data_IF_371294210877
#
_entry.id   IF_371294210877
#
_cell.length_a   1.000
_cell.length_b   1.000
_cell.length_c   1.000
_cell.angle_alpha   90.00
_cell.angle_beta   90.00
_cell.angle_gamma   90.00
#
_symmetry.space_group_name_H-M   'P 1'
#
loop_
_entity.id
_entity.type
_entity.pdbx_description
1 polymer ?
#
# COMPACT_ATOMS: atom_id res chain seq x y z
N UNK A 1 -3.54 21.20 -4.09
CA UNK A 1 -2.68 20.44 -4.93
C UNK A 1 -2.65 19.29 -3.97
N UNK A 2 -3.20 18.13 -4.59
CA UNK A 2 -3.63 16.80 -4.35
C UNK A 2 -2.32 16.43 -3.29
N UNK A 3 -2.06 16.09 -1.74
CA UNK A 3 -1.08 15.55 -1.01
C UNK A 3 -0.97 13.36 -1.66
N UNK A 4 0.28 13.06 -2.04
CA UNK A 4 1.10 12.36 -2.37
C UNK A 4 2.06 12.09 -1.68
N UNK A 5 1.73 11.28 -0.96
CA UNK A 5 3.38 10.82 0.03
C UNK A 5 4.05 9.62 -0.35
N UNK A 6 5.02 9.82 -1.30
CA UNK A 6 6.20 8.84 -1.39
C UNK A 6 6.15 8.11 -0.44
N UNK A 7 6.61 6.59 -0.71
CA UNK A 7 6.96 5.95 0.81
C UNK A 7 8.62 5.02 0.52
N UNK A 8 8.18 4.23 -1.11
CA UNK A 8 8.88 3.21 -2.43
C UNK A 8 9.12 3.84 -3.63
N UNK A 9 9.99 4.20 -4.46
CA UNK A 9 9.97 4.67 -5.06
C UNK A 9 8.74 3.94 -6.34
N UNK A 10 8.20 2.73 -5.80
CA UNK A 10 6.85 2.35 -6.41
C UNK A 10 5.49 1.97 -6.04
N UNK A 11 5.26 2.91 -4.55
CA UNK A 11 4.51 2.88 -3.75
C UNK A 11 4.38 4.45 -2.83
N UNK A 12 3.40 4.97 -2.72
CA UNK A 12 2.75 6.10 -2.30
C UNK A 12 1.61 5.87 -1.56
N UNK A 13 1.48 6.69 -0.56
CA UNK A 13 0.39 6.63 0.41
C UNK A 13 -0.45 8.26 0.32
N UNK A 14 -1.80 8.28 0.97
CA UNK A 14 -2.60 9.76 0.60
C UNK A 14 -4.07 9.70 1.08
N UNK A 15 -4.61 11.13 1.24
CA UNK A 15 -6.04 11.27 1.88
C UNK A 15 -6.83 10.54 0.76
N UNK A 16 -8.22 10.96 1.00
CA UNK A 16 -9.28 10.40 0.00
C UNK A 16 -8.80 11.35 -1.31
N UNK A 17 -9.19 11.15 -2.42
CA UNK A 17 -9.12 11.51 -3.77
C UNK A 17 -10.47 12.19 -3.39
N UNK A 18 -10.84 13.34 -4.70
CA UNK A 18 -12.14 13.71 -4.99
C UNK A 18 -11.78 13.64 -6.47
N UNK A 19 -12.68 13.45 -7.32
CA UNK A 19 -12.94 13.14 -8.43
C UNK A 19 -11.72 13.83 -9.35
N UNK A 20 -11.33 15.45 -9.43
CA UNK A 20 -10.67 15.43 -9.73
C UNK A 20 -8.93 15.28 -9.85
N UNK A 21 -9.01 14.68 -8.72
CA UNK A 21 -7.68 14.27 -8.00
C UNK A 21 -7.23 13.17 -9.19
N UNK A 22 -7.95 12.17 -9.56
CA UNK A 22 -7.34 11.14 -10.29
C UNK A 22 -6.60 11.30 -11.73
N UNK A 23 -7.08 13.05 -11.56
CA UNK A 23 -6.22 13.02 -13.00
C UNK A 23 -4.95 13.57 -12.65
N UNK A 24 -4.69 13.94 -11.50
CA UNK A 24 -3.39 14.16 -10.89
C UNK A 24 -2.57 12.95 -10.69
N UNK A 25 -3.32 12.12 -9.87
CA UNK A 25 -2.03 10.96 -9.35
C UNK A 25 -2.09 10.27 -11.09
N UNK A 26 -2.52 10.48 -11.99
CA UNK A 26 -1.97 9.61 -13.25
C UNK A 26 -1.31 10.71 -14.14
N UNK A 27 -1.22 11.99 -13.90
CA UNK A 27 0.04 13.10 -14.65
C UNK A 27 1.16 12.98 -13.47
N UNK A 28 0.94 12.54 -11.69
CA UNK A 28 2.18 12.27 -11.30
C UNK A 28 3.12 10.61 -11.60
N UNK A 29 2.36 10.04 -12.57
CA UNK A 29 2.74 9.04 -12.83
C UNK A 29 2.55 7.52 -12.56
N UNK A 30 1.58 7.63 -12.02
CA UNK A 30 0.68 6.32 -10.99
C UNK A 30 0.47 5.50 -11.96
N UNK A 31 0.12 4.50 -11.99
CA UNK A 31 -0.34 3.24 -12.44
C UNK A 31 -2.09 2.54 -12.19
N UNK A 32 -1.69 2.57 -10.94
CA UNK A 32 -3.00 1.91 -9.91
C UNK A 32 -3.20 2.64 -8.91
N UNK A 33 -4.39 2.27 -8.52
CA UNK A 33 -5.16 2.99 -6.98
C UNK A 33 -5.57 1.60 -6.39
N UNK A 34 -5.46 1.87 -4.84
CA UNK A 34 -5.60 0.64 -3.91
C UNK A 34 -6.55 1.92 -3.00
N UNK A 35 -7.90 1.29 -3.09
CA UNK A 35 -8.73 2.22 -1.58
C UNK A 35 -9.30 1.59 -0.94
N UNK A 36 -8.50 1.78 0.49
CA UNK A 36 -8.71 1.00 1.67
C UNK A 36 -9.80 1.45 2.40
N UNK A 37 -10.91 2.68 2.01
CA UNK A 37 -11.79 3.04 3.01
C UNK A 37 -12.94 2.20 2.69
N UNK A 38 -13.46 1.97 3.22
CA UNK A 38 -14.95 1.53 3.43
C UNK A 38 -15.77 2.10 2.81
N UNK A 39 -17.22 1.54 2.04
CA UNK A 39 -17.97 2.74 1.73
C UNK A 39 -19.01 3.12 2.66
N UNK A 40 -19.16 2.16 4.07
CA UNK A 40 -19.77 2.59 5.07
C UNK A 40 -19.62 3.07 5.72
N UNK A 41 -18.33 4.01 5.76
CA UNK A 41 -18.06 5.05 6.82
C UNK A 41 -18.60 6.61 6.64
N UNK A 42 -18.78 7.05 7.80
CA UNK A 42 -19.66 8.30 7.81
C UNK A 42 -18.60 9.24 6.61
N UNK A 43 -19.47 10.62 6.27
CA UNK A 43 -19.08 11.07 5.58
C UNK A 43 -19.40 11.48 4.02
N UNK A 44 -19.37 12.44 3.42
CA UNK A 44 -19.27 12.55 1.79
C UNK A 44 -17.58 12.81 1.35
N UNK A 45 -17.62 11.17 0.75
CA UNK A 45 -16.69 10.94 -0.17
C UNK A 45 -16.96 10.19 -1.46
N UNK A 46 -16.04 10.08 -2.44
CA UNK A 46 -16.68 8.74 -3.63
C UNK A 46 -16.42 8.17 -2.97
N UNK A 47 -17.65 7.10 -3.50
CA UNK A 47 -17.69 5.43 -3.18
C UNK A 47 -17.06 4.70 -4.25
N UNK A 48 -16.14 3.27 -3.77
CA UNK A 48 -15.62 2.57 -4.66
C UNK A 48 -15.77 2.46 -5.94
N UNK A 49 -17.16 2.23 -6.54
CA UNK A 49 -17.40 2.13 -7.73
C UNK A 49 -17.33 3.48 -8.55
N UNK A 50 -17.85 4.61 -8.30
CA UNK A 50 -17.47 5.61 -8.57
C UNK A 50 -16.19 6.33 -8.38
N UNK A 51 -15.40 5.75 -7.53
CA UNK A 51 -14.15 6.16 -7.76
C UNK A 51 -12.87 5.11 -9.00
N UNK A 52 -13.66 4.00 -9.14
CA UNK A 52 -13.10 3.23 -10.05
C UNK A 52 -13.44 3.60 -11.38
N UNK A 53 -14.48 3.54 -11.72
CA UNK A 53 -15.21 4.85 -13.00
C UNK A 53 -14.27 5.74 -13.41
N UNK A 54 -13.94 6.84 -12.33
CA UNK A 54 -12.89 7.81 -12.38
C UNK A 54 -11.36 7.42 -13.04
N UNK A 55 -10.96 6.21 -11.68
CA UNK A 55 -9.57 5.84 -12.06
C UNK A 55 -9.15 5.12 -13.63
N UNK A 56 -10.50 4.46 -13.99
CA UNK A 56 -10.18 3.95 -15.17
C UNK A 56 -10.46 5.01 -16.74
N UNK A 57 -11.11 5.94 -16.35
CA UNK A 57 -11.34 7.12 -17.36
C UNK A 57 -9.61 7.40 -17.56
N UNK A 58 -9.27 7.60 -16.19
CA UNK A 58 -7.87 7.76 -16.84
C UNK A 58 -6.86 7.41 -16.64
N UNK A 59 -7.39 6.11 -17.15
CA UNK A 59 -6.13 4.77 -17.42
C UNK A 59 -5.25 4.15 -16.62
N UNK A 60 -6.25 4.37 -14.82
CA UNK A 60 -5.22 3.91 -13.98
C UNK A 60 -5.99 2.41 -13.68
N UNK A 61 -5.10 1.20 -12.70
CA UNK A 61 -5.78 0.25 -12.53
C UNK A 61 -6.46 0.50 -11.68
N UNK A 62 -7.43 -0.23 -10.96
CA UNK A 62 -8.26 0.07 -9.94
C UNK A 62 -8.57 -0.93 -8.68
N UNK A 63 -7.90 -0.73 -7.45
CA UNK A 63 -8.23 -2.01 -6.24
C UNK A 63 -9.19 -1.74 -5.17
N UNK A 64 -10.11 -2.22 -4.90
CA UNK A 64 -11.16 -2.01 -3.36
C UNK A 64 -10.57 -3.25 -2.55
N UNK A 65 -9.17 -2.39 -1.47
CA UNK A 65 -9.32 -3.38 -0.46
C UNK A 65 -9.99 -2.83 0.92
N UNK A 66 -11.33 -2.96 1.05
CA UNK A 66 -11.40 -1.70 2.33
C UNK A 66 -10.88 -2.45 3.61
N UNK A 67 -10.60 -1.47 5.06
CA UNK A 67 -10.89 -2.18 5.93
C UNK A 67 -10.89 -0.98 7.01
N UNK A 68 -11.67 -1.25 8.05
CA UNK A 68 -11.98 -0.71 9.11
C UNK A 68 -10.84 -0.87 10.02
N UNK A 69 -10.56 0.41 11.00
CA UNK A 69 -9.50 0.41 11.74
C UNK A 69 -9.29 -0.43 12.65
N UNK A 70 -10.23 -1.71 13.00
CA UNK A 70 -10.36 -2.58 13.84
C UNK A 70 -9.97 -4.21 13.22
N UNK A 71 -9.71 -3.89 11.81
CA UNK A 71 -9.60 -5.05 11.42
C UNK A 71 -8.65 -5.11 10.42
N UNK A 72 -7.39 -4.18 10.93
CA UNK A 72 -6.45 -3.94 9.98
C UNK A 72 -5.69 -5.45 9.96
N UNK A 73 -5.45 -6.07 11.23
CA UNK A 73 -4.23 -6.65 11.65
C UNK A 73 -5.10 -8.53 11.19
N UNK A 74 -6.40 -8.39 11.07
CA UNK A 74 -7.24 -9.88 10.50
C UNK A 74 -5.85 -9.77 9.06
N UNK A 75 -6.21 -11.50 9.33
CA UNK A 75 -5.18 -11.79 8.43
C UNK A 75 -5.98 -11.77 6.90
N UNK A 76 -7.08 -12.00 6.72
CA UNK A 76 -7.93 -11.82 5.59
C UNK A 76 -7.51 -10.63 4.86
N UNK A 77 -7.62 -9.50 5.58
CA UNK A 77 -7.47 -7.94 5.27
C UNK A 77 -5.61 -8.09 4.82
N UNK A 78 -5.37 -8.18 5.37
CA UNK A 78 -3.45 -8.03 4.66
C UNK A 78 -3.36 -9.12 3.89
N UNK A 79 -3.60 -10.14 3.39
CA UNK A 79 -3.59 -11.14 2.42
C UNK A 79 -4.40 -10.58 1.28
N UNK A 80 -5.33 -9.54 1.34
CA UNK A 80 -6.32 -8.92 -0.27
C UNK A 80 -5.11 -7.86 -0.30
N UNK A 81 -4.79 -6.96 0.46
CA UNK A 81 -3.85 -5.75 0.15
C UNK A 81 -2.64 -6.13 -0.23
N UNK A 82 -1.90 -7.05 0.53
CA UNK A 82 -0.34 -7.83 -0.25
C UNK A 82 -0.94 -8.32 -1.71
N UNK A 83 -1.99 -9.03 -2.00
CA UNK A 83 -2.15 -9.56 -3.65
C UNK A 83 -2.78 -8.41 -3.87
N UNK A 84 -3.35 -7.27 -4.04
CA UNK A 84 -3.34 -5.89 -4.63
C UNK A 84 -1.99 -5.57 -5.27
N UNK A 85 -1.31 -5.51 -4.01
CA UNK A 85 0.31 -4.43 -3.83
C UNK A 85 1.00 -5.69 -5.51
N UNK A 86 0.95 -7.06 -5.22
CA UNK A 86 1.83 -7.86 -6.25
C UNK A 86 0.92 -7.49 -7.71
N UNK A 87 -0.09 -7.44 -7.76
CA UNK A 87 -1.25 -7.75 -9.02
C UNK A 87 -1.13 -6.67 -9.77
N UNK A 88 -0.59 -5.31 -8.82
CA UNK A 88 -1.17 -4.18 -9.58
C UNK A 88 -0.47 -3.49 -10.23
N UNK A 89 -0.09 -3.03 -11.52
CA UNK A 89 0.61 -2.28 -12.38
C UNK A 89 1.38 -1.08 -11.31
N UNK A 90 2.73 -1.25 -11.37
CA UNK A 90 3.65 -0.39 -11.02
C UNK A 90 3.53 1.18 -11.42
N UNK A 91 3.76 2.10 -10.75
CA UNK A 91 3.54 2.80 -9.34
C UNK A 91 2.40 3.06 -8.84
N UNK A 92 2.04 2.75 -7.65
CA UNK A 92 0.51 2.05 -7.01
C UNK A 92 0.71 3.37 -6.17
N UNK A 93 -0.90 3.94 -6.12
CA UNK A 93 -1.01 4.95 -4.84
C UNK A 93 -2.15 4.34 -4.08
N UNK A 94 -1.85 4.21 -3.16
CA UNK A 94 -2.95 3.69 -2.09
C UNK A 94 -3.34 5.00 -1.10
N UNK A 95 -4.72 4.72 -0.84
CA UNK A 95 -5.33 5.65 -0.17
C UNK A 95 -6.41 5.32 1.24
N UNK A 96 -6.74 5.70 2.23
CA UNK A 96 -7.90 5.46 2.67
C UNK A 96 -8.72 7.07 3.08
N UNK A 97 -9.30 7.06 4.34
CA UNK A 97 -9.39 8.40 4.59
C UNK A 97 -8.03 10.03 4.29
N UNK A 98 -7.48 9.12 5.49
CA UNK A 98 -5.62 10.13 5.87
C UNK A 98 -4.99 9.49 4.83
N UNK A 99 -4.20 8.52 4.90
CA UNK A 99 -3.62 7.99 4.50
C UNK A 99 -3.21 6.49 5.46
N UNK A 100 -3.05 6.98 6.54
CA UNK A 100 -2.69 5.89 7.39
C UNK A 100 -3.02 4.43 8.01
N UNK A 101 -4.45 4.10 7.49
CA UNK A 101 -4.62 2.46 7.10
C UNK A 101 -3.92 1.82 6.01
N UNK A 102 -3.52 2.78 5.04
CA UNK A 102 -2.54 2.55 3.68
C UNK A 102 -1.19 2.05 4.30
N UNK A 103 -0.61 2.67 5.43
CA UNK A 103 1.02 2.70 5.47
C UNK A 103 0.75 2.17 6.24
N UNK A 104 -0.14 1.65 7.57
CA UNK A 104 -0.37 0.43 8.25
C UNK A 104 -0.38 -0.68 7.65
N UNK A 105 -1.29 -1.36 6.58
CA UNK A 105 -1.42 -2.82 5.90
C UNK A 105 -0.04 -2.52 4.95
N UNK A 106 0.43 -1.26 4.23
CA UNK A 106 2.11 -1.79 3.30
C UNK A 106 3.05 -2.03 4.99
N UNK A 107 2.66 -1.58 6.04
CA UNK A 107 4.18 -1.84 6.86
C UNK A 107 3.93 -3.65 7.24
N UNK A 108 2.67 -3.89 7.50
CA UNK A 108 2.07 -5.18 7.42
C UNK A 108 2.86 -6.32 6.66
N UNK A 109 2.46 -6.03 5.25
CA UNK A 109 2.46 -6.40 3.87
C UNK A 109 4.50 -6.82 3.73
N UNK A 110 4.89 -5.42 3.97
CA UNK A 110 6.55 -5.13 4.13
C UNK A 110 7.30 -6.24 4.82
N UNK A 111 6.73 -6.37 5.71
CA UNK A 111 7.27 -7.10 7.25
C UNK A 111 7.07 -8.34 7.36
N UNK A 112 6.43 -8.95 6.01
CA UNK A 112 6.09 -10.52 5.53
C UNK A 112 7.47 -10.65 5.08
N UNK A 113 8.14 -10.17 4.35
CA UNK A 113 9.50 -9.90 3.39
C UNK A 113 10.49 -9.36 3.78
N UNK A 114 10.18 -8.70 4.82
CA UNK A 114 11.81 -8.12 5.56
C UNK A 114 11.67 -7.50 6.68
N UNK A 115 13.05 -7.02 7.31
CA UNK A 115 12.27 -6.49 8.42
C UNK A 115 11.51 -5.63 9.03
N UNK A 116 10.88 -5.73 10.09
CA UNK A 116 9.73 -4.62 10.45
C UNK A 116 10.46 -3.40 10.77
N UNK A 117 11.47 -2.99 11.25
CA UNK A 117 12.32 -1.72 11.35
C UNK A 117 12.60 -1.18 10.49
N UNK A 118 13.18 -1.79 9.25
CA UNK A 118 12.80 -1.60 7.62
C UNK A 118 11.89 -0.97 7.11
N UNK A 119 10.95 -1.54 7.34
CA UNK A 119 9.14 -1.04 6.61
C UNK A 119 8.87 0.37 7.97
N UNK A 120 9.49 0.25 9.09
CA UNK A 120 8.85 1.16 10.00
C UNK A 120 9.71 2.91 9.34
N UNK A 121 11.48 2.02 9.26
CA UNK A 121 11.97 3.33 8.27
C UNK A 121 11.78 4.06 7.37
N UNK A 122 11.43 3.82 6.17
CA UNK A 122 10.82 3.88 5.03
C UNK A 122 9.90 4.86 5.46
N UNK A 123 8.57 4.49 6.34
CA UNK A 123 7.15 5.13 6.55
C UNK A 123 7.52 6.55 7.49
N UNK A 124 8.84 6.34 8.40
CA UNK A 124 9.56 7.66 8.95
C UNK A 124 10.05 8.75 8.14
N UNK A 125 10.96 8.64 6.89
CA UNK A 125 11.13 9.16 6.26
C UNK A 125 9.94 9.86 5.34
N UNK A 126 8.83 9.07 4.93
CA UNK A 126 7.77 9.34 4.42
C UNK A 126 6.55 10.08 5.45
N UNK A 127 7.35 10.76 6.79
CA UNK A 127 6.75 11.60 7.64
C UNK A 127 5.69 10.90 8.72
N UNK A 128 5.46 9.14 8.14
CA UNK A 128 4.57 8.58 9.22
C UNK A 128 4.65 8.35 10.51
N UNK A 129 3.99 8.47 11.50
CA UNK A 129 4.73 7.93 12.81
C UNK A 129 3.66 7.16 13.09
N UNK A 130 3.97 5.65 12.77
CA UNK A 130 3.80 4.18 13.26
C UNK A 130 4.74 3.58 13.84
N UNK A 131 5.97 4.09 14.39
CA UNK A 131 6.98 3.04 15.17
C UNK A 131 6.49 2.45 16.05
N UNK A 132 5.42 2.76 16.61
CA UNK A 132 5.13 2.12 18.20
C UNK A 132 4.25 1.51 17.50
N UNK A 133 3.93 0.76 16.45
CA UNK A 133 3.42 -0.47 15.65
C UNK A 133 4.29 -1.72 15.58
N UNK A 134 5.88 -1.74 16.22
CA UNK A 134 6.72 -2.45 15.26
C UNK A 134 6.81 -4.47 16.31
N UNK A 135 6.23 -3.82 17.57
CA UNK A 135 5.73 -5.37 18.28
C UNK A 135 4.67 -6.33 16.90
N UNK A 136 3.52 -5.30 16.68
CA UNK A 136 2.21 -5.97 16.21
C UNK A 136 3.16 -6.28 14.86
N UNK A 137 3.84 -6.00 14.06
CA UNK A 137 4.07 -5.95 12.59
C UNK A 137 5.11 -7.42 12.72
N UNK A 138 6.06 -7.15 14.20
CA UNK A 138 6.83 -8.40 13.98
C UNK A 138 5.58 -9.99 14.28
N UNK A 139 5.13 -9.62 15.34
CA UNK A 139 3.92 -10.99 15.64
C UNK A 139 3.03 -11.26 14.24
N UNK A 140 2.28 -10.26 13.59
CA UNK A 140 2.29 -10.64 11.89
C UNK A 140 2.79 -10.73 11.19
N UNK A 141 4.08 -10.92 11.06
CA UNK A 141 4.63 -11.44 10.01
C UNK A 141 5.58 -12.94 10.59
N UNK A 142 5.40 -13.58 12.11
CA UNK A 142 5.97 -14.55 12.34
C UNK A 142 4.26 -15.73 11.99
N UNK A 143 3.79 -14.83 12.09
CA UNK A 143 1.96 -16.39 11.58
C UNK A 143 2.06 -16.28 10.41
N UNK A 144 2.81 -15.76 9.13
CA UNK A 144 2.53 -15.87 7.82
C UNK A 144 3.60 -16.43 7.37
N UNK A 145 4.90 -16.84 8.50
CA UNK A 145 6.04 -17.81 7.93
C UNK A 145 5.94 -19.63 7.42
N UNK A 146 4.85 -19.87 7.05
CA UNK A 146 4.30 -20.99 6.60
C UNK A 146 3.64 -20.70 4.85
N UNK A 147 3.75 -19.54 4.36
CA UNK A 147 3.36 -19.73 3.07
C UNK A 147 4.23 -19.21 2.21
N UNK A 148 5.10 -19.34 1.41
CA UNK A 148 6.05 -18.01 0.56
C UNK A 148 5.23 -18.04 -0.70
N UNK A 149 4.20 -16.72 -0.74
CA UNK A 149 4.10 -16.15 -2.18
C UNK A 149 5.48 -15.43 -2.27
N UNK A 150 5.87 -15.81 -3.55
CA UNK A 150 6.66 -15.67 -4.91
C UNK A 150 6.18 -14.21 -5.18
N UNK A 151 6.78 -13.35 -4.77
CA UNK A 151 7.11 -12.02 -5.30
C UNK A 151 7.51 -12.09 -6.34
N UNK A 152 6.78 -11.10 -7.34
CA UNK A 152 8.04 -10.79 -8.80
C UNK A 152 8.81 -9.57 -8.34
N UNK A 153 9.82 -9.14 -9.21
CA UNK A 153 10.49 -7.91 -8.47
C UNK A 153 10.19 -6.90 -8.50
N UNK A 154 8.91 -6.46 -9.20
CA UNK A 154 8.59 -4.98 -9.29
C UNK A 154 7.69 -4.90 -7.86
N UNK A 155 6.96 -6.25 -7.25
CA UNK A 155 6.30 -6.09 -6.38
C UNK A 155 7.46 -5.88 -5.20
N UNK A 156 8.48 -6.78 -5.32
CA UNK A 156 9.70 -6.93 -4.27
C UNK A 156 9.96 -5.18 -4.26
N UNK A 157 10.42 -4.44 -5.27
CA UNK A 157 10.71 -3.05 -5.16
C UNK A 157 9.32 -1.75 -4.61
N UNK A 158 8.10 -2.75 -4.50
CA UNK A 158 7.32 -1.85 -3.97
C UNK A 158 7.16 -1.89 -2.46
N UNK A 159 7.85 -2.84 -1.95
CA UNK A 159 8.22 -3.02 -0.48
C UNK A 159 9.44 -2.43 -0.38
N UNK A 160 10.24 -1.89 -0.81
CA UNK A 160 11.36 -1.66 -0.27
C UNK A 160 12.77 -2.02 -0.58
N UNK A 161 12.66 -3.59 -1.36
CA UNK A 161 13.45 -4.59 -1.22
C UNK A 161 14.39 -3.75 -2.88
N UNK A 162 16.02 -3.53 -2.55
CA UNK A 162 16.65 -3.30 -3.90
C UNK A 162 17.22 -4.61 -4.70
N UNK A 163 16.16 -4.35 -5.87
CA UNK A 163 17.80 -5.80 -6.72
C UNK A 163 18.88 -5.74 -6.65
N UNK A 164 19.27 -5.00 -5.76
CA UNK A 164 21.04 -4.86 -5.57
C UNK A 164 21.69 -6.22 -4.67
N UNK A 165 20.81 -7.19 -4.15
CA UNK A 165 21.19 -7.91 -3.21
C UNK A 165 21.44 -9.32 -4.03
N UNK A 166 20.93 -9.38 -5.28
CA UNK A 166 21.06 -10.72 -5.61
C UNK A 166 22.36 -11.02 -6.56
N UNK A 167 23.66 -10.07 -6.58
CA UNK A 167 24.77 -10.49 -7.11
C UNK A 167 25.83 -10.48 -6.43
N UNK A 168 25.58 -10.81 -5.17
CA UNK A 168 26.75 -11.38 -4.23
C UNK A 168 27.39 -12.57 -4.37
N UNK A 169 27.19 -13.82 -5.02
CA UNK A 169 27.85 -15.05 -4.99
C UNK A 169 28.34 -15.68 -6.02
N UNK A 170 29.25 -15.19 -6.51
CA UNK A 170 30.05 -15.98 -7.33
C UNK A 170 31.37 -15.79 -7.07
N UNK A 171 32.21 -16.90 -6.44
CA UNK A 171 33.16 -17.48 -6.55
C UNK A 171 33.04 -18.98 -6.18
#
# INVERSE_FOLDING_TARGET
MFEITLVTPDFAIGPQPAAKDFTAIREAGYAAVINVRPDDENGKYLKSADARALAEDQGLTYAFSPSDNHALFEIDIIDQFERALIELPKPIFAHCKSGTRAAILWALVASRHREPKDAIADLRAAGQKIGFLEDELRESAAEVRGSPLRLKDDALLSLGRSKLLGNGQRN
#
